data_IF_682071434784
#
_entry.id   IF_682071434784
#
_cell.length_a   1.000
_cell.length_b   1.000
_cell.length_c   1.000
_cell.angle_alpha   90.00
_cell.angle_beta   90.00
_cell.angle_gamma   90.00
#
_symmetry.space_group_name_H-M   'P 1'
#
loop_
_entity.id
_entity.type
_entity.pdbx_description
1 polymer ?
2 polymer ?
3 water ?
#
# COMPACT_ATOMS: atom_id res chain seq x y z
N UNK A 21 20.12 18.85 12.90
CA UNK A 21 20.83 17.98 11.98
C UNK A 21 19.86 17.00 11.32
N UNK A 22 18.98 17.51 10.48
CA UNK A 22 18.04 16.67 9.75
C UNK A 22 18.44 16.57 8.28
N UNK A 23 17.99 15.52 7.62
CA UNK A 23 18.20 15.33 6.20
C UNK A 23 16.83 15.30 5.52
N UNK A 24 16.72 15.99 4.40
CA UNK A 24 15.46 16.03 3.69
C UNK A 24 15.67 15.77 2.20
N UNK A 25 14.61 15.28 1.56
CA UNK A 25 14.66 14.88 0.15
C UNK A 25 13.55 15.60 -0.60
N UNK A 26 13.87 16.61 -1.40
CA UNK A 26 12.83 17.25 -2.21
C UNK A 26 12.34 16.30 -3.30
N UNK A 27 11.03 16.09 -3.37
CA UNK A 27 10.49 15.16 -4.34
C UNK A 27 9.33 15.81 -5.08
N UNK A 28 9.04 15.28 -6.26
CA UNK A 28 7.82 15.56 -7.00
C UNK A 28 7.15 14.23 -7.31
N UNK A 29 5.82 14.18 -7.16
CA UNK A 29 5.10 12.97 -7.50
C UNK A 29 3.73 13.36 -8.05
N UNK A 30 3.27 12.58 -9.03
CA UNK A 30 2.02 12.79 -9.73
C UNK A 30 1.99 11.99 -11.01
N UNK A 31 1.32 12.52 -12.04
CA UNK A 31 1.29 11.77 -13.30
C UNK A 31 1.33 12.72 -14.48
N UNK A 32 1.75 12.17 -15.60
CA UNK A 32 1.55 12.80 -16.90
C UNK A 32 0.57 11.93 -17.68
N UNK A 33 -0.21 12.56 -18.56
CA UNK A 33 -1.18 11.83 -19.36
C UNK A 33 -1.18 12.40 -20.77
N UNK A 34 -1.37 11.53 -21.76
CA UNK A 34 -1.38 11.90 -23.17
C UNK A 34 -2.63 11.34 -23.82
N UNK A 35 -3.48 12.23 -24.31
CA UNK A 35 -4.67 11.81 -25.06
C UNK A 35 -4.26 11.21 -26.39
N UNK A 36 -4.87 10.08 -26.75
CA UNK A 36 -4.39 9.33 -27.90
C UNK A 36 -4.99 9.80 -29.21
N UNK A 37 -5.94 10.72 -29.18
CA UNK A 37 -6.45 11.27 -30.43
C UNK A 37 -7.16 10.22 -31.27
N UNK A 38 -6.81 10.16 -32.57
CA UNK A 38 -7.42 9.17 -33.45
C UNK A 38 -7.00 7.75 -33.12
N UNK A 39 -5.99 7.58 -32.28
CA UNK A 39 -5.59 6.27 -31.80
C UNK A 39 -6.32 5.88 -30.51
N UNK A 40 -7.19 6.75 -30.02
CA UNK A 40 -7.93 6.43 -28.81
C UNK A 40 -9.00 5.39 -29.11
N UNK A 41 -9.21 4.50 -28.16
CA UNK A 41 -10.26 3.49 -28.24
C UNK A 41 -11.10 3.58 -26.96
N UNK A 42 -12.20 2.83 -26.94
CA UNK A 42 -12.96 2.72 -25.70
C UNK A 42 -12.10 2.18 -24.57
N UNK A 43 -11.30 1.15 -24.85
CA UNK A 43 -10.45 0.58 -23.83
C UNK A 43 -9.42 1.59 -23.33
N UNK A 44 -8.81 2.36 -24.24
CA UNK A 44 -7.66 3.21 -23.92
C UNK A 44 -7.79 4.55 -24.63
N UNK A 45 -8.19 5.58 -23.88
CA UNK A 45 -8.21 6.94 -24.41
C UNK A 45 -6.90 7.68 -24.17
N UNK A 46 -6.08 7.22 -23.22
CA UNK A 46 -4.91 7.96 -22.77
C UNK A 46 -3.79 7.01 -22.45
N UNK A 47 -2.56 7.43 -22.68
CA UNK A 47 -1.41 6.80 -22.05
C UNK A 47 -0.97 7.73 -20.93
N UNK A 48 -0.62 7.14 -19.80
CA UNK A 48 -0.20 7.93 -18.66
C UNK A 48 0.96 7.23 -17.95
N UNK A 49 1.65 8.00 -17.12
CA UNK A 49 2.69 7.47 -16.25
C UNK A 49 2.56 8.13 -14.89
N UNK A 50 2.62 7.35 -13.82
CA UNK A 50 2.60 7.86 -12.47
C UNK A 50 3.99 7.65 -11.89
N UNK A 51 4.46 8.61 -11.09
CA UNK A 51 5.88 8.61 -10.70
C UNK A 51 6.12 9.32 -9.37
N UNK A 52 7.24 9.00 -8.73
CA UNK A 52 7.85 9.86 -7.72
C UNK A 52 9.30 10.13 -8.16
N UNK A 53 9.70 11.40 -8.18
CA UNK A 53 11.01 11.81 -8.67
C UNK A 53 11.64 12.79 -7.69
N UNK A 54 12.95 12.95 -7.81
CA UNK A 54 13.60 14.09 -7.18
C UNK A 54 13.08 15.39 -7.78
N UNK A 55 12.84 16.38 -6.91
CA UNK A 55 12.23 17.61 -7.38
C UNK A 55 13.05 18.27 -8.48
N UNK A 56 14.37 18.07 -8.46
CA UNK A 56 15.27 18.56 -9.50
C UNK A 56 15.91 17.41 -10.27
N UNK A 57 15.30 16.21 -10.22
CA UNK A 57 15.69 15.05 -11.04
C UNK A 57 17.03 14.47 -10.64
N UNK A 58 17.39 14.59 -9.38
CA UNK A 58 18.55 13.90 -8.85
C UNK A 58 18.13 12.50 -8.39
N UNK A 59 19.11 11.69 -7.99
CA UNK A 59 18.89 10.27 -7.79
C UNK A 59 18.43 9.98 -6.36
N UNK A 60 17.10 9.90 -6.16
CA UNK A 60 16.56 9.65 -4.82
C UNK A 60 16.71 8.21 -4.37
N UNK A 61 17.23 7.33 -5.22
CA UNK A 61 17.50 5.99 -4.71
C UNK A 61 18.67 5.97 -3.73
N UNK A 62 19.27 7.14 -3.46
CA UNK A 62 20.21 7.24 -2.36
C UNK A 62 19.49 6.93 -1.05
N UNK A 63 18.18 7.21 -0.98
CA UNK A 63 17.37 6.87 0.18
C UNK A 63 16.29 5.85 -0.15
N UNK A 64 15.70 5.94 -1.34
CA UNK A 64 14.54 5.11 -1.68
C UNK A 64 15.01 3.76 -2.17
N UNK A 65 14.61 2.71 -1.46
CA UNK A 65 14.96 1.35 -1.87
C UNK A 65 13.99 0.82 -2.92
N UNK A 66 12.70 0.94 -2.67
CA UNK A 66 11.71 0.54 -3.67
C UNK A 66 10.44 1.34 -3.46
N UNK A 67 9.64 1.41 -4.51
CA UNK A 67 8.33 2.04 -4.44
C UNK A 67 7.29 1.01 -4.85
N UNK A 68 6.25 0.89 -4.04
CA UNK A 68 5.13 -0.01 -4.31
C UNK A 68 3.96 0.86 -4.74
N UNK A 69 3.48 0.62 -5.96
CA UNK A 69 2.33 1.35 -6.51
C UNK A 69 1.09 0.46 -6.43
N UNK A 70 -0.02 1.01 -5.94
CA UNK A 70 -1.30 0.33 -5.99
C UNK A 70 -2.18 1.03 -7.01
N UNK A 71 -2.51 0.32 -8.09
CA UNK A 71 -3.45 0.77 -9.09
C UNK A 71 -4.84 0.22 -8.80
N UNK A 72 -5.82 0.71 -9.54
CA UNK A 72 -7.18 0.21 -9.42
C UNK A 72 -7.26 -1.28 -9.75
N UNK A 73 -8.27 -1.96 -9.17
CA UNK A 73 -8.45 -3.40 -9.37
C UNK A 73 -8.71 -3.79 -10.83
N UNK A 74 -9.12 -2.84 -11.68
CA UNK A 74 -9.37 -3.15 -13.07
C UNK A 74 -8.09 -3.40 -13.86
N UNK A 75 -6.92 -3.13 -13.29
CA UNK A 75 -5.68 -3.39 -14.00
C UNK A 75 -5.19 -4.80 -13.70
N UNK A 76 -4.48 -5.38 -14.66
CA UNK A 76 -3.77 -6.60 -14.37
C UNK A 76 -2.61 -6.27 -13.43
N UNK A 77 -2.34 -7.16 -12.48
CA UNK A 77 -1.25 -7.00 -11.53
C UNK A 77 -1.31 -5.62 -10.87
N UNK A 78 -2.38 -5.33 -10.12
CA UNK A 78 -2.60 -3.94 -9.69
C UNK A 78 -1.58 -3.42 -8.68
N UNK A 79 -0.81 -4.30 -8.02
CA UNK A 79 0.25 -3.86 -7.12
C UNK A 79 1.59 -4.11 -7.81
N UNK A 80 2.30 -3.04 -8.14
CA UNK A 80 3.57 -3.08 -8.85
C UNK A 80 4.70 -2.65 -7.92
N UNK A 81 5.82 -3.35 -7.99
CA UNK A 81 6.99 -3.01 -7.19
C UNK A 81 8.09 -2.57 -8.15
N UNK A 82 8.54 -1.33 -7.99
CA UNK A 82 9.63 -0.75 -8.78
C UNK A 82 10.85 -0.64 -7.89
N UNK A 83 11.88 -1.47 -8.13
CA UNK A 83 13.06 -1.52 -7.27
C UNK A 83 14.19 -0.57 -7.70
N UNK A 84 14.13 0.01 -8.89
CA UNK A 84 15.20 0.83 -9.43
C UNK A 84 14.63 2.04 -10.14
N UNK A 85 15.33 3.17 -10.11
CA UNK A 85 14.88 4.31 -10.89
C UNK A 85 14.80 3.95 -12.36
N UNK A 86 13.84 4.53 -13.09
CA UNK A 86 12.84 5.49 -12.60
C UNK A 86 11.69 4.85 -11.81
N UNK A 87 11.29 5.50 -10.71
CA UNK A 87 10.22 4.99 -9.86
C UNK A 87 8.89 5.44 -10.44
N UNK A 88 8.46 4.72 -11.49
CA UNK A 88 7.27 5.08 -12.22
C UNK A 88 6.62 3.85 -12.80
N UNK A 89 5.31 3.94 -13.01
CA UNK A 89 4.53 2.92 -13.69
C UNK A 89 3.88 3.60 -14.89
N UNK A 90 4.07 3.01 -16.07
CA UNK A 90 3.51 3.53 -17.29
C UNK A 90 2.39 2.60 -17.74
N UNK A 91 1.23 3.20 -18.03
CA UNK A 91 0.05 2.43 -18.36
C UNK A 91 -0.81 3.22 -19.33
N UNK A 92 -1.95 2.64 -19.70
CA UNK A 92 -2.94 3.33 -20.51
C UNK A 92 -4.32 2.87 -20.07
N UNK A 93 -5.33 3.66 -20.37
CA UNK A 93 -6.67 3.29 -19.98
C UNK A 93 -7.62 4.44 -20.20
N UNK A 94 -8.76 4.36 -19.52
CA UNK A 94 -9.86 5.27 -19.77
C UNK A 94 -10.28 6.08 -18.54
N UNK A 95 -9.82 5.72 -17.34
CA UNK A 95 -10.43 6.21 -16.14
C UNK A 95 -9.42 6.79 -15.16
N UNK A 96 -9.96 7.59 -14.24
CA UNK A 96 -9.20 8.23 -13.18
C UNK A 96 -9.55 7.58 -11.84
N UNK A 97 -8.56 7.52 -10.96
CA UNK A 97 -8.68 6.80 -9.69
C UNK A 97 -7.48 7.17 -8.83
N UNK A 98 -7.56 6.81 -7.55
CA UNK A 98 -6.52 7.16 -6.60
C UNK A 98 -5.42 6.12 -6.61
N UNK A 99 -4.17 6.58 -6.63
CA UNK A 99 -3.00 5.71 -6.64
C UNK A 99 -2.24 5.86 -5.32
N UNK A 100 -1.98 4.74 -4.66
CA UNK A 100 -1.14 4.73 -3.47
C UNK A 100 0.28 4.38 -3.86
N UNK A 101 1.24 5.12 -3.32
CA UNK A 101 2.66 4.90 -3.56
C UNK A 101 3.30 4.75 -2.20
N UNK A 102 3.83 3.57 -1.92
CA UNK A 102 4.49 3.31 -0.65
C UNK A 102 5.99 3.28 -0.90
N UNK A 103 6.69 4.23 -0.29
CA UNK A 103 8.15 4.34 -0.43
C UNK A 103 8.79 3.54 0.68
N UNK A 104 9.60 2.56 0.33
CA UNK A 104 10.43 1.82 1.27
C UNK A 104 11.86 2.33 1.19
N UNK A 105 12.45 2.65 2.33
CA UNK A 105 13.76 3.28 2.36
C UNK A 105 14.84 2.26 2.68
N UNK A 106 16.08 2.61 2.38
CA UNK A 106 17.18 1.75 2.81
C UNK A 106 17.23 1.71 4.34
N UNK A 107 17.83 0.64 4.85
CA UNK A 107 17.69 0.29 6.26
C UNK A 107 18.36 1.30 7.19
N UNK A 108 19.42 1.98 6.74
CA UNK A 108 20.05 3.02 7.56
C UNK A 108 19.29 4.35 7.51
N UNK A 109 18.25 4.46 6.71
CA UNK A 109 17.54 5.72 6.54
C UNK A 109 16.39 5.76 7.54
N UNK A 110 15.53 4.75 7.46
CA UNK A 110 14.26 4.73 8.18
C UNK A 110 13.68 3.33 8.09
N UNK A 111 13.26 2.77 9.22
CA UNK A 111 12.57 1.49 9.23
C UNK A 111 11.09 1.61 8.90
N UNK A 112 10.57 2.83 8.86
CA UNK A 112 9.17 2.95 8.48
C UNK A 112 9.06 3.39 7.03
N UNK A 113 8.12 2.86 6.26
CA UNK A 113 7.87 3.39 4.92
C UNK A 113 6.95 4.61 4.98
N UNK A 114 6.84 5.26 3.84
CA UNK A 114 6.03 6.45 3.69
C UNK A 114 5.04 6.22 2.54
N UNK A 115 3.76 6.34 2.83
CA UNK A 115 2.77 6.23 1.77
C UNK A 115 2.38 7.61 1.26
N UNK A 116 2.35 7.76 -0.06
CA UNK A 116 1.86 8.94 -0.76
C UNK A 116 0.64 8.55 -1.58
N UNK A 117 -0.23 9.52 -1.83
CA UNK A 117 -1.48 9.31 -2.54
C UNK A 117 -1.62 10.33 -3.66
N UNK A 118 -2.08 9.86 -4.82
CA UNK A 118 -2.18 10.74 -5.98
C UNK A 118 -3.41 10.38 -6.80
N UNK A 119 -4.26 11.36 -7.06
CA UNK A 119 -5.42 11.14 -7.91
C UNK A 119 -4.96 11.29 -9.36
N UNK A 120 -5.01 10.18 -10.11
CA UNK A 120 -4.61 10.21 -11.51
C UNK A 120 -5.53 11.12 -12.30
N UNK A 121 -4.95 12.06 -13.05
CA UNK A 121 -5.72 12.97 -13.89
C UNK A 121 -5.41 12.71 -15.37
N UNK A 122 -6.45 12.62 -16.17
CA UNK A 122 -6.27 12.46 -17.61
C UNK A 122 -6.65 13.70 -18.38
N UNK A 123 -7.41 14.60 -17.79
CA UNK A 123 -7.75 15.89 -18.38
C UNK A 123 -7.33 17.01 -17.45
N UNK A 124 -7.03 18.20 -17.97
CA UNK A 124 -6.72 19.32 -17.08
C UNK A 124 -8.00 19.84 -16.44
N UNK A 125 -7.92 20.10 -15.15
CA UNK A 125 -9.03 20.70 -14.41
C UNK A 125 -8.62 22.10 -13.98
N UNK A 126 -9.62 22.92 -13.68
CA UNK A 126 -9.40 24.27 -13.15
C UNK A 126 -8.71 25.16 -14.19
N UNK A 127 -9.22 25.14 -15.42
CA UNK A 127 -8.52 25.75 -16.55
C UNK A 127 -9.36 26.86 -17.18
N UNK A 128 -8.80 28.06 -17.23
CA UNK A 128 -9.35 29.18 -17.97
C UNK A 128 -8.80 29.13 -19.40
N UNK A 129 -9.23 30.09 -20.22
CA UNK A 129 -8.71 30.23 -21.57
C UNK A 129 -8.94 28.99 -22.40
N UNK A 130 -8.64 29.04 -23.69
CA UNK A 130 -8.87 27.87 -24.55
C UNK A 130 -7.77 26.83 -24.41
N UNK A 131 -8.18 25.58 -24.45
CA UNK A 131 -7.27 24.45 -24.34
C UNK A 131 -7.33 23.64 -25.62
N UNK A 132 -6.32 22.80 -25.81
CA UNK A 132 -6.33 21.75 -26.82
C UNK A 132 -6.13 20.42 -26.13
N UNK A 133 -6.86 19.40 -26.58
CA UNK A 133 -6.81 18.10 -25.92
C UNK A 133 -5.48 17.39 -26.09
N UNK A 134 -4.69 17.72 -27.10
CA UNK A 134 -3.41 17.05 -27.29
C UNK A 134 -2.32 17.57 -26.36
N UNK A 135 -2.54 18.68 -25.67
CA UNK A 135 -1.55 19.15 -24.73
C UNK A 135 -1.34 18.11 -23.63
N UNK A 136 -0.10 17.74 -23.32
CA UNK A 136 0.13 16.78 -22.24
C UNK A 136 -0.36 17.34 -20.91
N UNK A 137 -0.98 16.46 -20.15
CA UNK A 137 -1.52 16.78 -18.83
C UNK A 137 -0.46 16.38 -17.81
N UNK A 138 -0.04 17.33 -16.99
CA UNK A 138 0.90 17.10 -15.90
C UNK A 138 0.22 17.59 -14.65
N UNK A 139 0.05 16.70 -13.68
CA UNK A 139 -0.52 17.06 -12.39
C UNK A 139 0.38 16.42 -11.35
N UNK A 140 1.12 17.23 -10.62
CA UNK A 140 2.11 16.69 -9.71
C UNK A 140 2.18 17.53 -8.44
N UNK A 141 2.61 16.88 -7.37
CA UNK A 141 2.71 17.50 -6.07
C UNK A 141 4.19 17.65 -5.72
N UNK A 142 4.56 18.84 -5.29
CA UNK A 142 5.91 19.11 -4.84
C UNK A 142 5.96 18.87 -3.34
N UNK A 143 6.98 18.18 -2.86
CA UNK A 143 6.97 17.81 -1.45
C UNK A 143 8.41 17.55 -1.00
N UNK A 144 8.56 17.27 0.29
CA UNK A 144 9.88 17.05 0.88
C UNK A 144 9.77 16.02 1.99
N UNK A 145 10.54 14.95 1.88
CA UNK A 145 10.59 13.94 2.92
C UNK A 145 11.67 14.33 3.91
N UNK A 146 11.29 14.46 5.19
CA UNK A 146 12.22 14.83 6.24
C UNK A 146 12.52 13.60 7.08
N UNK A 147 13.80 13.36 7.32
CA UNK A 147 14.23 12.34 8.27
C UNK A 147 14.79 13.08 9.47
N UNK A 148 14.05 13.14 10.58
CA UNK A 148 14.43 14.08 11.65
C UNK A 148 15.66 13.66 12.44
N UNK A 149 15.93 12.36 12.62
CA UNK A 149 17.03 11.92 13.47
C UNK A 149 17.90 10.93 12.71
N UNK A 150 18.73 11.42 11.79
CA UNK A 150 19.58 10.50 11.02
C UNK A 150 20.73 9.99 11.88
N UNK A 151 21.02 8.70 11.74
CA UNK A 151 22.17 8.13 12.41
C UNK A 151 23.47 8.66 11.79
N UNK A 152 24.56 8.50 12.53
CA UNK A 152 25.84 9.02 12.07
C UNK A 152 26.36 8.27 10.85
N UNK A 153 26.03 6.99 10.71
CA UNK A 153 26.49 6.26 9.53
C UNK A 153 25.66 6.61 8.30
N UNK A 154 24.35 6.81 8.47
CA UNK A 154 23.53 7.36 7.39
C UNK A 154 24.07 8.69 6.91
N UNK A 155 24.48 9.56 7.83
CA UNK A 155 25.08 10.84 7.45
C UNK A 155 26.36 10.64 6.67
N UNK A 156 27.20 9.69 7.10
CA UNK A 156 28.49 9.55 6.43
C UNK A 156 28.33 8.99 5.03
N UNK A 157 27.27 8.22 4.78
CA UNK A 157 27.08 7.61 3.47
C UNK A 157 26.52 8.61 2.46
N UNK A 158 25.65 9.52 2.89
CA UNK A 158 24.90 10.36 1.97
C UNK A 158 25.25 11.83 2.05
N UNK A 159 26.25 12.20 2.87
CA UNK A 159 26.59 13.60 3.11
C UNK A 159 26.76 14.41 1.83
N UNK A 160 25.98 15.48 1.72
CA UNK A 160 26.05 16.43 0.60
C UNK A 160 25.75 15.76 -0.74
N UNK A 161 25.02 14.67 -0.70
CA UNK A 161 24.48 14.10 -1.93
C UNK A 161 23.59 15.11 -2.66
N UNK A 162 23.69 15.22 -3.98
CA UNK A 162 22.90 16.24 -4.70
C UNK A 162 21.39 16.04 -4.63
N UNK A 163 20.90 14.88 -4.24
CA UNK A 163 19.47 14.70 -4.09
C UNK A 163 18.95 15.19 -2.75
N UNK A 164 19.82 15.52 -1.80
CA UNK A 164 19.41 15.79 -0.44
C UNK A 164 19.69 17.23 -0.08
N UNK A 165 18.97 17.73 0.92
CA UNK A 165 19.23 19.04 1.49
C UNK A 165 19.61 18.87 2.96
N UNK A 166 20.67 19.56 3.36
CA UNK A 166 21.29 19.45 4.67
C UNK A 166 21.23 20.79 5.38
N UNK A 167 21.33 20.80 6.70
CA UNK A 167 21.38 22.09 7.42
C UNK A 167 22.61 22.88 7.02
N UNK A 168 22.40 24.17 6.78
CA UNK A 168 23.53 25.06 6.53
C UNK A 168 24.42 25.13 7.76
N UNK A 169 25.72 25.07 7.54
CA UNK A 169 26.68 24.99 8.66
C UNK A 169 26.92 26.37 9.25
N UNK A 170 26.71 26.57 10.55
CA UNK A 170 26.92 27.90 11.15
C UNK A 170 28.36 28.35 10.95
N UNK A 171 28.52 29.67 10.82
CA UNK A 171 29.84 30.26 10.67
C UNK A 171 30.63 30.15 11.97
N UNK A 172 31.83 29.57 11.88
CA UNK A 172 32.75 29.63 13.00
C UNK A 172 33.33 31.00 13.22
N UNK A 173 33.33 31.84 12.18
CA UNK A 173 33.82 33.19 12.25
C UNK A 173 32.83 34.09 13.00
N UNK B 21 -1.92 -27.97 -10.53
CA UNK B 21 -0.67 -27.78 -9.80
C UNK B 21 -0.78 -26.60 -8.82
N UNK B 22 -1.94 -25.94 -8.78
CA UNK B 22 -2.00 -24.70 -8.02
C UNK B 22 -1.95 -24.95 -6.51
N UNK B 23 -1.57 -23.91 -5.79
CA UNK B 23 -1.46 -23.93 -4.33
C UNK B 23 -2.34 -22.81 -3.80
N UNK B 24 -3.09 -23.09 -2.75
CA UNK B 24 -3.99 -22.11 -2.13
C UNK B 24 -3.59 -21.89 -0.68
N UNK B 25 -3.95 -20.71 -0.17
CA UNK B 25 -3.75 -20.34 1.23
C UNK B 25 -5.07 -19.84 1.79
N UNK B 26 -5.80 -20.65 2.55
CA UNK B 26 -7.03 -20.14 3.18
C UNK B 26 -6.68 -19.10 4.24
N UNK B 27 -7.33 -17.94 4.15
CA UNK B 27 -7.05 -16.84 5.06
C UNK B 27 -8.37 -16.27 5.56
N UNK B 28 -8.28 -15.60 6.70
CA UNK B 28 -9.36 -14.76 7.21
C UNK B 28 -8.73 -13.39 7.49
N UNK B 29 -9.38 -12.33 7.01
CA UNK B 29 -8.86 -10.99 7.26
C UNK B 29 -10.02 -10.04 7.55
N UNK B 30 -9.77 -9.09 8.47
CA UNK B 30 -10.75 -8.10 8.85
C UNK B 30 -10.36 -7.46 10.17
N UNK B 31 -11.34 -7.12 11.02
CA UNK B 31 -10.99 -6.46 12.28
C UNK B 31 -11.94 -6.86 13.39
N UNK B 32 -11.42 -6.80 14.62
CA UNK B 32 -12.21 -6.87 15.83
C UNK B 32 -12.19 -5.49 16.46
N UNK B 33 -13.28 -5.16 17.16
CA UNK B 33 -13.40 -3.86 17.81
C UNK B 33 -14.05 -4.02 19.17
N UNK B 34 -13.48 -3.33 20.16
CA UNK B 34 -13.97 -3.38 21.54
C UNK B 34 -14.30 -1.97 21.99
N UNK B 35 -15.57 -1.72 22.25
CA UNK B 35 -15.95 -0.47 22.87
C UNK B 35 -15.33 -0.37 24.27
N UNK B 36 -14.74 0.79 24.57
CA UNK B 36 -14.00 1.00 25.81
C UNK B 36 -14.88 1.26 27.02
N UNK B 37 -16.20 1.35 26.84
CA UNK B 37 -17.10 1.30 28.01
C UNK B 37 -17.01 2.56 28.84
N UNK B 38 -16.96 2.40 30.16
CA UNK B 38 -16.85 3.55 31.05
C UNK B 38 -15.55 4.32 30.80
N UNK B 39 -14.55 3.70 30.19
CA UNK B 39 -13.30 4.38 29.87
C UNK B 39 -13.31 5.01 28.48
N UNK B 40 -14.41 4.92 27.74
CA UNK B 40 -14.47 5.54 26.42
C UNK B 40 -14.42 7.06 26.56
N UNK B 41 -13.73 7.70 25.64
CA UNK B 41 -13.71 9.15 25.58
C UNK B 41 -14.00 9.56 24.15
N UNK B 42 -14.17 10.86 23.97
CA UNK B 42 -14.28 11.38 22.61
C UNK B 42 -13.01 11.09 21.82
N UNK B 43 -11.85 11.17 22.47
CA UNK B 43 -10.60 10.85 21.79
C UNK B 43 -10.57 9.39 21.34
N UNK B 44 -10.99 8.46 22.21
CA UNK B 44 -10.88 7.03 21.95
C UNK B 44 -12.12 6.31 22.50
N UNK B 45 -13.01 5.91 21.58
CA UNK B 45 -14.19 5.15 21.95
C UNK B 45 -13.95 3.64 21.91
N UNK B 46 -13.02 3.18 21.07
CA UNK B 46 -12.83 1.76 20.81
C UNK B 46 -11.35 1.43 20.69
N UNK B 47 -10.98 0.24 21.13
CA UNK B 47 -9.74 -0.38 20.71
C UNK B 47 -10.07 -1.44 19.67
N UNK B 48 -9.17 -1.59 18.72
CA UNK B 48 -9.43 -2.45 17.59
C UNK B 48 -8.14 -3.09 17.12
N UNK B 49 -8.30 -4.14 16.33
CA UNK B 49 -7.14 -4.78 15.72
C UNK B 49 -7.54 -5.25 14.34
N UNK B 50 -6.71 -4.94 13.35
CA UNK B 50 -6.91 -5.38 11.98
C UNK B 50 -5.84 -6.43 11.68
N UNK B 51 -6.17 -7.42 10.85
CA UNK B 51 -5.32 -8.60 10.75
C UNK B 51 -5.57 -9.35 9.45
N UNK B 52 -4.58 -10.18 9.09
CA UNK B 52 -4.79 -11.29 8.18
C UNK B 52 -4.14 -12.52 8.79
N UNK B 53 -4.86 -13.62 8.82
CA UNK B 53 -4.40 -14.84 9.48
C UNK B 53 -4.82 -16.06 8.66
N UNK B 54 -4.17 -17.19 8.94
CA UNK B 54 -4.66 -18.44 8.40
C UNK B 54 -6.07 -18.73 8.86
N UNK B 55 -6.91 -19.23 7.93
CA UNK B 55 -8.33 -19.41 8.22
C UNK B 55 -8.60 -20.47 9.29
N UNK B 56 -7.68 -21.43 9.49
CA UNK B 56 -7.73 -22.38 10.60
C UNK B 56 -6.57 -22.18 11.57
N UNK B 57 -6.00 -20.98 11.57
CA UNK B 57 -4.95 -20.54 12.50
C UNK B 57 -3.65 -21.29 12.32
N UNK B 58 -3.34 -21.73 11.11
CA UNK B 58 -2.00 -22.22 10.85
C UNK B 58 -1.08 -21.05 10.54
N UNK B 59 0.22 -21.33 10.46
CA UNK B 59 1.23 -20.29 10.27
C UNK B 59 1.38 -19.96 8.78
N UNK B 60 0.80 -18.83 8.36
CA UNK B 60 0.91 -18.45 6.96
C UNK B 60 2.23 -17.78 6.63
N UNK B 61 3.10 -17.56 7.61
CA UNK B 61 4.42 -17.04 7.23
C UNK B 61 5.23 -18.05 6.42
N UNK B 62 4.69 -19.25 6.16
CA UNK B 62 5.33 -20.16 5.22
C UNK B 62 5.38 -19.52 3.82
N UNK B 63 4.43 -18.64 3.51
CA UNK B 63 4.47 -17.91 2.25
C UNK B 63 4.59 -16.41 2.47
N UNK B 64 4.07 -15.88 3.56
CA UNK B 64 4.05 -14.44 3.78
C UNK B 64 5.34 -14.01 4.46
N UNK B 65 6.05 -13.07 3.81
CA UNK B 65 7.23 -12.45 4.38
C UNK B 65 6.89 -11.28 5.31
N UNK B 66 6.01 -10.40 4.87
CA UNK B 66 5.61 -9.26 5.68
C UNK B 66 4.28 -8.74 5.14
N UNK B 67 3.54 -8.04 6.00
CA UNK B 67 2.33 -7.36 5.60
C UNK B 67 2.47 -5.88 5.89
N UNK B 68 2.16 -5.05 4.90
CA UNK B 68 2.20 -3.60 5.03
C UNK B 68 0.77 -3.09 5.21
N UNK B 69 0.51 -2.44 6.32
CA UNK B 69 -0.80 -1.89 6.63
C UNK B 69 -0.78 -0.38 6.42
N UNK B 70 -1.74 0.12 5.65
CA UNK B 70 -1.96 1.56 5.50
C UNK B 70 -3.17 1.96 6.34
N UNK B 71 -2.94 2.78 7.36
CA UNK B 71 -4.02 3.34 8.15
C UNK B 71 -4.35 4.74 7.66
N UNK B 72 -5.38 5.35 8.24
CA UNK B 72 -5.74 6.71 7.89
C UNK B 72 -4.64 7.69 8.31
N UNK B 73 -4.59 8.85 7.65
CA UNK B 73 -3.51 9.80 7.89
C UNK B 73 -3.56 10.42 9.28
N UNK B 74 -4.71 10.35 9.97
CA UNK B 74 -4.84 10.89 11.33
C UNK B 74 -4.07 10.06 12.35
N UNK B 75 -3.60 8.88 11.99
CA UNK B 75 -2.79 8.07 12.87
C UNK B 75 -1.30 8.44 12.75
N UNK B 76 -0.59 8.24 13.85
CA UNK B 76 0.86 8.37 13.83
C UNK B 76 1.47 7.15 13.12
N UNK B 77 2.47 7.40 12.30
CA UNK B 77 3.07 6.38 11.44
C UNK B 77 1.99 5.58 10.70
N UNK B 78 1.23 6.24 9.81
CA UNK B 78 0.04 5.57 9.21
C UNK B 78 0.37 4.29 8.45
N UNK B 79 1.61 4.06 8.06
CA UNK B 79 2.00 2.86 7.33
C UNK B 79 2.84 1.98 8.26
N UNK B 80 2.33 0.79 8.58
CA UNK B 80 2.98 -0.13 9.51
C UNK B 80 3.44 -1.39 8.78
N UNK B 81 4.64 -1.86 9.10
CA UNK B 81 5.21 -3.05 8.47
C UNK B 81 5.33 -4.11 9.54
N UNK B 82 4.60 -5.22 9.37
CA UNK B 82 4.61 -6.34 10.29
C UNK B 82 5.35 -7.47 9.60
N UNK B 83 6.49 -7.87 10.15
CA UNK B 83 7.36 -8.82 9.48
C UNK B 83 7.22 -10.24 10.01
N UNK B 84 6.50 -10.46 11.10
CA UNK B 84 6.37 -11.74 11.76
C UNK B 84 4.93 -11.90 12.23
N UNK B 85 4.43 -13.14 12.30
CA UNK B 85 3.12 -13.37 12.90
C UNK B 85 3.13 -12.95 14.35
N UNK B 86 1.99 -12.48 14.87
CA UNK B 86 0.73 -12.24 14.17
C UNK B 86 0.75 -11.02 13.23
N UNK B 87 0.22 -11.19 12.01
CA UNK B 87 0.20 -10.12 11.02
C UNK B 87 -1.00 -9.22 11.34
N UNK B 88 -0.78 -8.33 12.29
CA UNK B 88 -1.91 -7.52 12.74
C UNK B 88 -1.38 -6.20 13.29
N UNK B 89 -2.29 -5.22 13.33
CA UNK B 89 -2.07 -3.90 13.89
C UNK B 89 -3.20 -3.62 14.87
N UNK B 90 -2.86 -3.32 16.12
CA UNK B 90 -3.85 -2.97 17.11
C UNK B 90 -3.72 -1.49 17.43
N UNK B 91 -4.85 -0.81 17.53
CA UNK B 91 -4.87 0.63 17.73
C UNK B 91 -6.14 1.01 18.47
N UNK B 92 -6.27 2.30 18.75
CA UNK B 92 -7.45 2.88 19.35
C UNK B 92 -7.89 4.10 18.57
N UNK B 93 -9.17 4.44 18.68
CA UNK B 93 -9.64 5.70 18.12
C UNK B 93 -11.14 5.80 18.16
N UNK B 94 -11.66 6.59 17.24
CA UNK B 94 -13.07 6.93 17.19
C UNK B 94 -13.70 6.67 15.84
N UNK B 95 -12.91 6.44 14.79
CA UNK B 95 -13.45 6.49 13.44
C UNK B 95 -13.27 5.24 12.62
N UNK B 96 -14.14 5.08 11.63
CA UNK B 96 -14.06 4.00 10.66
C UNK B 96 -13.42 4.54 9.38
N UNK B 97 -12.65 3.69 8.72
CA UNK B 97 -11.91 4.11 7.54
C UNK B 97 -11.37 2.86 6.85
N UNK B 98 -10.96 3.02 5.60
CA UNK B 98 -10.51 1.89 4.80
C UNK B 98 -9.04 1.62 5.05
N UNK B 99 -8.70 0.34 5.28
CA UNK B 99 -7.34 -0.10 5.51
C UNK B 99 -6.87 -0.92 4.32
N UNK B 100 -5.65 -0.64 3.84
CA UNK B 100 -5.02 -1.43 2.78
C UNK B 100 -3.94 -2.30 3.41
N UNK B 101 -3.94 -3.59 3.05
CA UNK B 101 -2.95 -4.54 3.51
C UNK B 101 -2.26 -5.12 2.29
N UNK B 102 -0.95 -4.92 2.19
CA UNK B 102 -0.20 -5.42 1.07
C UNK B 102 0.65 -6.59 1.57
N UNK B 103 0.37 -7.77 1.02
CA UNK B 103 1.08 -8.98 1.42
C UNK B 103 2.31 -9.14 0.55
N UNK B 104 3.46 -9.27 1.17
CA UNK B 104 4.69 -9.56 0.45
C UNK B 104 5.11 -11.00 0.73
N UNK B 105 5.39 -11.75 -0.34
CA UNK B 105 5.65 -13.17 -0.21
C UNK B 105 7.14 -13.46 -0.32
N UNK B 106 7.54 -14.63 0.17
CA UNK B 106 8.92 -15.06 0.00
C UNK B 106 9.23 -15.20 -1.49
N UNK B 107 10.53 -15.13 -1.79
CA UNK B 107 10.97 -14.94 -3.16
C UNK B 107 10.64 -16.15 -4.02
N UNK B 108 10.65 -17.35 -3.45
CA UNK B 108 10.30 -18.52 -4.25
C UNK B 108 8.80 -18.73 -4.34
N UNK B 109 8.01 -17.95 -3.61
CA UNK B 109 6.56 -18.08 -3.65
C UNK B 109 5.98 -17.29 -4.81
N UNK B 110 6.29 -16.00 -4.87
CA UNK B 110 5.62 -15.11 -5.79
C UNK B 110 6.43 -13.82 -5.89
N UNK B 111 6.73 -13.39 -7.11
CA UNK B 111 7.49 -12.15 -7.31
C UNK B 111 6.62 -10.90 -7.19
N UNK B 112 5.32 -11.05 -6.97
CA UNK B 112 4.42 -9.92 -6.89
C UNK B 112 3.68 -9.95 -5.55
N UNK B 113 3.40 -8.79 -4.98
CA UNK B 113 2.63 -8.74 -3.75
C UNK B 113 1.13 -8.72 -4.07
N UNK B 114 0.34 -8.93 -3.01
CA UNK B 114 -1.11 -8.98 -3.11
C UNK B 114 -1.70 -7.96 -2.15
N UNK B 115 -2.54 -7.09 -2.66
CA UNK B 115 -3.18 -6.09 -1.82
C UNK B 115 -4.61 -6.49 -1.50
N UNK B 116 -4.97 -6.40 -0.22
CA UNK B 116 -6.32 -6.60 0.29
C UNK B 116 -6.85 -5.29 0.88
N UNK B 117 -8.18 -5.14 0.87
CA UNK B 117 -8.80 -3.93 1.42
C UNK B 117 -9.86 -4.33 2.44
N UNK B 118 -9.90 -3.57 3.53
CA UNK B 118 -10.85 -3.83 4.60
C UNK B 118 -11.36 -2.50 5.17
N UNK B 119 -12.68 -2.37 5.30
CA UNK B 119 -13.27 -1.19 5.92
C UNK B 119 -13.37 -1.46 7.42
N UNK B 120 -12.58 -0.74 8.22
CA UNK B 120 -12.65 -0.87 9.67
C UNK B 120 -14.07 -0.62 10.17
N UNK B 121 -14.60 -1.55 10.98
CA UNK B 121 -15.91 -1.40 11.58
C UNK B 121 -15.78 -1.39 13.10
N UNK B 122 -16.35 -0.38 13.74
CA UNK B 122 -16.42 -0.28 15.19
C UNK B 122 -17.79 -0.63 15.74
N UNK B 123 -18.84 -0.67 14.91
CA UNK B 123 -20.20 -1.06 15.28
C UNK B 123 -20.64 -2.22 14.41
N UNK B 124 -21.64 -3.00 14.82
CA UNK B 124 -21.98 -4.22 14.09
C UNK B 124 -22.66 -3.92 12.75
N UNK B 125 -22.53 -4.90 11.84
CA UNK B 125 -22.96 -4.75 10.46
C UNK B 125 -24.48 -4.80 10.31
N UNK B 126 -25.12 -3.62 10.38
CA UNK B 126 -26.56 -3.44 10.21
C UNK B 126 -27.39 -4.54 10.87
N UNK B 127 -27.00 -4.95 12.08
CA UNK B 127 -27.74 -5.99 12.78
C UNK B 127 -29.14 -5.48 13.14
N UNK B 128 -30.05 -6.44 13.29
CA UNK B 128 -31.43 -6.13 13.63
C UNK B 128 -31.63 -6.15 15.15
N UNK B 129 -32.75 -5.58 15.58
CA UNK B 129 -33.13 -5.56 16.97
C UNK B 129 -32.33 -4.57 17.80
N UNK B 130 -32.48 -4.64 19.13
CA UNK B 130 -31.71 -3.79 20.02
C UNK B 130 -30.24 -4.22 20.05
N UNK B 131 -29.35 -3.25 19.94
CA UNK B 131 -27.92 -3.49 19.95
C UNK B 131 -27.32 -3.12 21.30
N UNK B 132 -26.21 -3.76 21.64
CA UNK B 132 -25.46 -3.47 22.85
C UNK B 132 -24.05 -3.05 22.47
N UNK B 133 -23.58 -1.94 23.05
CA UNK B 133 -22.23 -1.48 22.75
C UNK B 133 -21.15 -2.42 23.28
N UNK B 134 -21.43 -3.23 24.31
CA UNK B 134 -20.36 -4.01 24.92
C UNK B 134 -19.98 -5.22 24.09
N UNK B 135 -20.91 -5.75 23.31
CA UNK B 135 -20.64 -6.94 22.54
C UNK B 135 -19.49 -6.69 21.57
N UNK B 136 -18.44 -7.51 21.58
CA UNK B 136 -17.35 -7.31 20.61
C UNK B 136 -17.87 -7.33 19.18
N UNK B 137 -17.22 -6.51 18.36
CA UNK B 137 -17.47 -6.43 16.93
C UNK B 137 -16.40 -7.23 16.21
N UNK B 138 -16.81 -8.20 15.40
CA UNK B 138 -15.94 -8.96 14.53
C UNK B 138 -16.48 -8.83 13.12
N UNK B 139 -15.71 -8.21 12.24
CA UNK B 139 -16.06 -8.06 10.83
C UNK B 139 -14.89 -8.57 10.01
N UNK B 140 -15.05 -9.74 9.39
CA UNK B 140 -13.92 -10.37 8.72
C UNK B 140 -14.43 -11.17 7.53
N UNK B 141 -13.51 -11.49 6.62
CA UNK B 141 -13.87 -12.17 5.39
C UNK B 141 -12.98 -13.39 5.22
N UNK B 142 -13.59 -14.52 4.83
CA UNK B 142 -12.84 -15.71 4.50
C UNK B 142 -12.49 -15.69 3.02
N UNK B 143 -11.24 -16.04 2.70
CA UNK B 143 -10.75 -15.99 1.34
C UNK B 143 -9.65 -17.04 1.18
N UNK B 144 -9.15 -17.17 -0.05
CA UNK B 144 -8.03 -18.05 -0.35
C UNK B 144 -7.11 -17.34 -1.33
N UNK B 145 -5.83 -17.27 -1.00
CA UNK B 145 -4.83 -16.78 -1.95
C UNK B 145 -4.42 -17.92 -2.86
N UNK B 146 -4.52 -17.72 -4.17
CA UNK B 146 -4.14 -18.74 -5.13
C UNK B 146 -2.85 -18.32 -5.81
N UNK B 147 -1.87 -19.21 -5.80
CA UNK B 147 -0.67 -19.13 -6.64
C UNK B 147 -0.87 -20.11 -7.79
N UNK B 148 -1.31 -19.65 -8.95
CA UNK B 148 -1.67 -20.58 -10.02
C UNK B 148 -0.51 -21.34 -10.64
N UNK B 149 0.73 -20.84 -10.58
CA UNK B 149 1.85 -21.44 -11.31
C UNK B 149 3.08 -21.61 -10.42
N UNK B 150 2.95 -22.37 -9.33
CA UNK B 150 4.08 -22.49 -8.39
C UNK B 150 5.24 -23.25 -9.01
N UNK B 151 6.44 -22.89 -8.59
CA UNK B 151 7.63 -23.52 -9.17
C UNK B 151 7.88 -24.87 -8.50
N UNK B 152 8.80 -25.64 -9.11
CA UNK B 152 9.24 -26.89 -8.52
C UNK B 152 9.86 -26.69 -7.15
N UNK B 153 10.74 -25.70 -7.02
CA UNK B 153 11.45 -25.50 -5.75
C UNK B 153 10.48 -25.05 -4.66
N UNK B 154 9.50 -24.21 -5.01
CA UNK B 154 8.45 -23.84 -4.06
C UNK B 154 7.67 -25.07 -3.58
N UNK B 155 7.28 -25.95 -4.50
CA UNK B 155 6.52 -27.14 -4.09
C UNK B 155 7.38 -28.07 -3.24
N UNK B 156 8.64 -28.27 -3.62
CA UNK B 156 9.54 -29.10 -2.83
C UNK B 156 9.67 -28.57 -1.41
N UNK B 157 9.73 -27.25 -1.24
CA UNK B 157 9.96 -26.68 0.08
C UNK B 157 8.75 -26.87 0.99
N UNK B 158 7.54 -26.56 0.51
CA UNK B 158 6.39 -26.39 1.39
C UNK B 158 5.47 -27.62 1.42
N UNK B 159 5.85 -28.70 0.74
CA UNK B 159 4.96 -29.86 0.59
C UNK B 159 4.38 -30.29 1.94
N UNK B 160 3.06 -30.53 1.94
CA UNK B 160 2.24 -30.93 3.11
C UNK B 160 2.32 -29.95 4.29
N UNK B 161 2.59 -28.67 4.06
CA UNK B 161 2.45 -27.71 5.15
C UNK B 161 0.97 -27.56 5.52
N UNK B 162 0.64 -27.53 6.81
CA UNK B 162 -0.77 -27.45 7.21
C UNK B 162 -1.47 -26.14 6.85
N UNK B 163 -0.72 -25.06 6.60
CA UNK B 163 -1.36 -23.80 6.21
C UNK B 163 -1.75 -23.74 4.74
N UNK B 164 -1.32 -24.69 3.92
CA UNK B 164 -1.54 -24.63 2.49
C UNK B 164 -2.54 -25.69 2.04
N UNK B 165 -3.15 -25.44 0.89
CA UNK B 165 -4.07 -26.39 0.27
C UNK B 165 -3.47 -26.83 -1.06
N UNK B 166 -3.32 -28.13 -1.24
CA UNK B 166 -2.75 -28.71 -2.44
C UNK B 166 -3.82 -29.49 -3.19
N UNK B 167 -3.70 -29.65 -4.50
CA UNK B 167 -4.73 -30.41 -5.24
C UNK B 167 -4.77 -31.85 -4.79
N UNK B 168 -6.00 -32.37 -4.66
CA UNK B 168 -6.21 -33.79 -4.35
C UNK B 168 -5.41 -34.67 -5.30
N UNK B 169 -4.84 -35.73 -4.77
CA UNK B 169 -4.27 -36.69 -5.70
C UNK B 169 -5.39 -37.57 -6.28
N UNK B 170 -5.30 -37.92 -7.54
CA UNK B 170 -6.34 -38.76 -8.15
C UNK B 170 -6.31 -40.19 -7.60
N UNK B 171 -7.49 -40.73 -7.28
CA UNK B 171 -7.57 -42.13 -6.86
C UNK B 171 -7.40 -43.08 -8.04
N UNK B 172 -7.70 -42.61 -9.26
CA UNK B 172 -7.73 -43.46 -10.43
C UNK B 172 -8.87 -44.44 -10.49
N UNK B 173 -9.80 -44.40 -9.54
CA UNK B 173 -10.88 -45.38 -9.48
C UNK B 173 -11.89 -45.14 -10.60
N UNK B 174 -12.15 -46.18 -11.40
CA UNK B 174 -13.15 -46.13 -12.47
C UNK B 174 -14.31 -47.07 -12.18
N UNK C 2 -8.80 8.72 2.47
CA UNK C 2 -8.89 10.03 3.11
C UNK C 2 -10.16 10.18 3.97
N UNK C 3 -11.21 9.42 3.62
CA UNK C 3 -12.48 9.52 4.34
C UNK C 3 -12.42 8.72 5.64
N UNK C 5 -14.74 8.48 9.29
CA UNK C 5 -15.92 9.01 9.98
C UNK C 5 -16.34 8.16 11.16
N UNK C 6 -17.00 8.81 12.12
CA UNK C 6 -17.58 8.11 13.24
C UNK C 6 -18.84 7.36 12.80
N UNK C 7 -19.19 6.27 13.49
CA UNK C 7 -20.39 5.48 13.18
C UNK C 7 -21.59 5.87 14.05
N UNK D 2 -12.27 0.42 -4.59
CA UNK D 2 -11.92 1.78 -5.00
C UNK D 2 -12.83 2.27 -6.14
N UNK D 3 -12.94 3.59 -6.26
CA UNK D 3 -13.76 4.21 -7.30
C UNK D 3 -12.89 4.59 -8.49
N UNK D 5 -13.50 6.43 -12.44
CA UNK D 5 -14.46 6.98 -13.36
C UNK D 5 -13.82 7.68 -14.54
N UNK D 6 -14.54 7.65 -15.65
CA UNK D 6 -14.14 8.40 -16.82
C UNK D 6 -14.34 9.90 -16.57
N UNK D 7 -13.36 10.74 -16.89
CA UNK D 7 -13.34 12.20 -16.66
C UNK D 7 -14.49 12.93 -17.34
#
# INVERSE_FOLDING_TARGET
>A
SHMASMTGGQQMGRGSKLKDIEISVPIVYGNVAFWLGKKASEYQSHKWAVYVRGATNEDISVVVKKVVFQLHSSFNSPTRVIEEPPFEVSESGWGEFEIAMTLHFHSDVCDKPLSLYHHLKLYPEDESGPLTMKKPVVVESYDEIVFPDPSESFLARVQNHPALTFPRLPSGYNLPAPMQVEDTGKKKR
>B
SHMASMTGGQQMGRGSKLKDIEISVPIVYGNVAFWLGKKASEYQSHKWAVYVRGATNEDISVVVKKVVFQLHSSFNSPTRVIEEPPFEVSESGWGEFEIAMTLHFHSDVCDKPLSLYHHLKLYPEDESGPLTMKKPVVVESYDEIVFPDPSESFLARVQNHPALTFPRLPSGYNLPAPMQVEDTGKKKR
>C
AARXSAPA
>D
AARXSAPA
#
